data_IF_921995019815
#
_entry.id   IF_921995019815
#
_cell.length_a   1.000
_cell.length_b   1.000
_cell.length_c   1.000
_cell.angle_alpha   90.00
_cell.angle_beta   90.00
_cell.angle_gamma   90.00
#
_symmetry.space_group_name_H-M   'P 1'
#
loop_
_entity.id
_entity.type
_entity.pdbx_description
1 polymer ?
#
# COMPACT_ATOMS: atom_id res chain seq x y z
N UNK A 1 -4.91 10.93 -27.07
CA UNK A 1 -5.29 11.06 -25.84
C UNK A 1 -5.23 11.53 -24.93
N UNK A 2 -6.07 12.92 -25.02
CA UNK A 2 -6.30 14.28 -24.73
C UNK A 2 -8.15 13.61 -23.88
N UNK A 3 -8.65 13.03 -24.70
CA UNK A 3 -10.16 12.71 -24.08
C UNK A 3 -9.76 11.30 -23.20
N UNK A 4 -8.27 10.93 -23.52
CA UNK A 4 -8.44 9.74 -21.90
C UNK A 4 -7.80 10.33 -20.89
N UNK A 5 -7.05 11.00 -20.69
CA UNK A 5 -6.65 11.42 -19.84
C UNK A 5 -7.75 12.40 -19.16
N UNK A 6 -8.55 13.64 -19.90
CA UNK A 6 -9.25 14.21 -19.01
C UNK A 6 -10.10 13.40 -18.56
N UNK A 7 -10.88 12.19 -19.28
CA UNK A 7 -11.93 11.60 -18.33
C UNK A 7 -11.52 10.62 -17.29
N UNK A 8 -10.53 10.41 -17.39
CA UNK A 8 -9.41 9.92 -16.17
C UNK A 8 -9.46 10.87 -15.10
N UNK A 9 -8.92 11.64 -15.47
CA UNK A 9 -8.83 13.12 -14.16
C UNK A 9 -10.37 13.20 -13.61
N UNK A 10 -11.41 13.35 -14.52
CA UNK A 10 -12.65 13.57 -13.83
C UNK A 10 -13.37 12.51 -12.98
N UNK A 11 -13.04 11.61 -13.26
CA UNK A 11 -13.30 9.90 -12.68
C UNK A 11 -12.45 9.52 -11.53
N UNK A 12 -11.25 10.36 -11.24
CA UNK A 12 -10.69 10.41 -10.48
C UNK A 12 -10.88 11.48 -9.43
N UNK A 13 -11.36 12.56 -9.53
CA UNK A 13 -11.69 13.63 -8.91
C UNK A 13 -12.97 13.47 -8.41
N UNK A 14 -13.75 12.82 -9.08
CA UNK A 14 -15.13 12.49 -8.46
C UNK A 14 -15.03 11.60 -7.42
N UNK A 15 -14.10 10.14 -7.58
CA UNK A 15 -14.05 9.39 -6.67
C UNK A 15 -13.08 9.91 -5.32
N UNK A 16 -12.60 10.80 -5.63
CA UNK A 16 -11.47 11.76 -4.51
C UNK A 16 -12.51 12.31 -3.59
N UNK A 17 -13.43 12.97 -4.53
CA UNK A 17 -14.65 14.00 -3.64
C UNK A 17 -15.33 13.03 -3.08
N UNK A 18 -15.50 12.26 -3.68
CA UNK A 18 -16.75 10.83 -2.74
C UNK A 18 -15.88 10.28 -1.28
N UNK A 19 -14.67 10.17 -1.47
CA UNK A 19 -13.96 9.53 -0.60
C UNK A 19 -13.65 11.11 0.36
N UNK A 20 -14.02 11.83 0.40
CA UNK A 20 -13.49 13.51 1.30
C UNK A 20 -14.88 13.52 1.72
N UNK A 21 -15.85 13.49 1.07
CA UNK A 21 -17.45 13.18 1.66
C UNK A 21 -17.36 12.46 3.07
N UNK A 22 -17.26 11.01 2.22
CA UNK A 22 -17.21 9.66 3.06
C UNK A 22 -16.54 9.64 4.67
N UNK A 23 -15.41 10.15 4.11
CA UNK A 23 -14.22 9.91 5.47
C UNK A 23 -15.11 11.61 6.27
N UNK A 24 -15.40 12.79 5.85
CA UNK A 24 -15.77 13.69 6.85
C UNK A 24 -17.05 13.28 7.49
N UNK A 25 -17.71 12.51 7.24
CA UNK A 25 -18.87 12.15 7.77
C UNK A 25 -19.16 10.91 8.74
N UNK A 26 -17.79 9.68 8.22
CA UNK A 26 -17.46 8.49 9.09
C UNK A 26 -17.07 8.90 10.32
N UNK A 27 -15.57 9.91 10.45
CA UNK A 27 -15.27 10.55 11.12
C UNK A 27 -16.53 10.82 12.17
N UNK A 28 -17.08 11.99 12.04
CA UNK A 28 -18.14 12.33 13.10
C UNK A 28 -19.59 11.21 13.38
N UNK A 29 -19.35 9.80 12.86
CA UNK A 29 -19.97 9.28 13.42
C UNK A 29 -19.35 8.49 14.53
N UNK A 30 -18.14 8.65 14.93
CA UNK A 30 -17.35 8.00 16.09
C UNK A 30 -17.60 8.36 17.47
N UNK A 31 -18.31 9.85 17.33
CA UNK A 31 -18.31 10.29 18.52
C UNK A 31 -17.53 11.77 18.59
N UNK A 32 -18.21 12.43 19.64
CA UNK A 32 -17.19 13.65 20.29
C UNK A 32 -15.89 13.28 20.56
N UNK A 33 -15.06 14.51 20.56
CA UNK A 33 -13.86 14.25 20.45
C UNK A 33 -13.72 14.42 22.19
N UNK A 34 -14.60 15.45 22.61
CA UNK A 34 -14.90 15.79 24.25
C UNK A 34 -14.87 14.51 24.91
N UNK A 35 -15.74 13.38 24.66
CA UNK A 35 -15.75 12.23 25.40
C UNK A 35 -14.59 11.99 25.78
N UNK A 36 -13.45 11.94 24.96
CA UNK A 36 -12.14 11.60 25.21
C UNK A 36 -10.73 12.31 25.87
N UNK A 37 -11.49 13.56 25.72
CA UNK A 37 -9.89 14.97 25.94
C UNK A 37 -10.30 15.63 27.30
N UNK A 38 -11.83 15.12 27.48
CA UNK A 38 -12.53 15.90 29.01
C UNK A 38 -12.87 15.08 29.97
N UNK A 39 -12.37 15.44 31.46
CA UNK A 39 -12.86 14.03 32.56
C UNK A 39 -14.77 13.77 32.12
N UNK A 40 -14.87 12.27 32.75
CA UNK A 40 -15.61 11.98 32.31
C UNK A 40 -16.92 12.61 33.37
N UNK A 41 -16.44 12.88 34.07
CA UNK A 41 -17.75 14.24 35.10
C UNK A 41 -17.15 15.70 34.95
N UNK A 42 -16.56 16.08 33.36
CA UNK A 42 -16.14 17.57 32.89
C UNK A 42 -18.00 18.18 33.24
N UNK A 43 -18.14 19.01 33.60
CA UNK A 43 -19.09 19.97 33.58
C UNK A 43 -20.01 20.41 32.00
N UNK A 44 -21.29 20.03 31.58
CA UNK A 44 -21.46 20.58 30.38
C UNK A 44 -21.25 22.03 29.59
N UNK A 45 -21.18 22.74 30.52
CA UNK A 45 -19.79 23.90 30.44
C UNK A 45 -19.06 24.10 29.59
N UNK A 46 -18.11 23.40 29.89
CA UNK A 46 -16.91 22.67 29.65
C UNK A 46 -16.75 22.21 28.58
N UNK A 47 -17.78 21.26 28.48
CA UNK A 47 -18.02 20.40 27.25
C UNK A 47 -18.70 21.24 25.98
N UNK A 48 -19.14 22.42 26.23
CA UNK A 48 -19.45 23.40 25.20
C UNK A 48 -18.96 24.16 24.79
N UNK A 49 -18.01 24.56 25.79
CA UNK A 49 -16.69 25.68 25.47
C UNK A 49 -15.74 24.55 24.45
N UNK A 50 -15.76 23.12 25.06
CA UNK A 50 -14.37 22.59 24.44
C UNK A 50 -15.26 22.54 22.82
N UNK A 51 -16.37 22.55 22.90
CA UNK A 51 -16.91 22.09 21.17
C UNK A 51 -16.88 23.57 20.14
N UNK A 52 -17.10 25.00 21.06
CA UNK A 52 -17.15 25.77 20.86
C UNK A 52 -15.09 26.29 20.04
N UNK A 53 -14.90 26.35 21.20
CA UNK A 53 -13.10 26.31 20.93
C UNK A 53 -12.44 25.83 18.90
N UNK A 54 -13.00 24.28 19.24
CA UNK A 54 -12.97 23.07 18.12
C UNK A 54 -14.17 23.26 17.08
N UNK A 55 -14.79 24.65 17.30
CA UNK A 55 -15.95 24.77 15.92
C UNK A 55 -16.97 23.88 15.86
N UNK A 56 -17.24 22.27 17.07
CA UNK A 56 -17.42 21.29 16.86
C UNK A 56 -19.00 21.67 17.40
N UNK A 57 -19.80 22.68 17.85
CA UNK A 57 -20.95 23.12 18.20
C UNK A 57 -21.63 23.51 16.83
N UNK A 58 -21.06 24.13 15.61
CA UNK A 58 -21.44 24.45 14.48
C UNK A 58 -22.68 23.45 13.71
N UNK A 59 -23.33 23.86 12.88
CA UNK A 59 -23.92 22.75 12.30
C UNK A 59 -22.71 21.88 11.44
N UNK A 60 -23.44 20.34 11.08
CA UNK A 60 -22.31 19.71 10.47
C UNK A 60 -22.27 19.77 8.88
N UNK A 61 -23.25 20.65 8.38
CA UNK A 61 -23.04 21.09 6.99
C UNK A 61 -21.88 22.54 6.82
N UNK A 62 -21.85 23.26 7.94
CA UNK A 62 -20.64 24.17 8.21
C UNK A 62 -19.08 23.78 8.45
N UNK A 63 -19.21 23.03 9.20
CA UNK A 63 -18.26 21.70 9.55
C UNK A 63 -17.63 21.58 8.36
N UNK A 64 -18.48 20.99 7.54
CA UNK A 64 -18.12 20.29 6.36
C UNK A 64 -17.25 21.16 4.84
N UNK A 65 -17.95 22.28 4.80
CA UNK A 65 -17.93 23.56 3.81
C UNK A 65 -15.95 24.23 4.62
N UNK A 66 -15.82 24.08 5.69
CA UNK A 66 -15.02 24.60 6.54
C UNK A 66 -13.61 23.48 6.56
N UNK A 67 -13.68 22.34 6.38
CA UNK A 67 -12.98 21.45 5.74
C UNK A 67 -12.58 21.60 4.82
N UNK A 68 -13.57 21.50 3.95
CA UNK A 68 -13.41 22.10 2.53
C UNK A 68 -12.48 22.65 1.90
N UNK A 69 -12.59 24.15 2.45
CA UNK A 69 -11.72 25.33 2.70
C UNK A 69 -10.50 25.35 2.87
N UNK A 70 -10.34 24.35 4.03
CA UNK A 70 -8.95 23.70 4.79
C UNK A 70 -8.20 23.04 3.71
N UNK A 71 -8.80 21.92 3.05
CA UNK A 71 -8.53 20.83 2.20
C UNK A 71 -7.88 21.63 1.06
N UNK A 72 -8.34 23.32 0.81
CA UNK A 72 -7.66 24.06 -0.69
C UNK A 72 -6.41 24.22 -0.40
N UNK A 73 -6.73 24.94 1.14
CA UNK A 73 -5.26 26.06 1.28
C UNK A 73 -4.47 25.04 2.26
N UNK A 74 -4.74 23.67 2.35
CA UNK A 74 -4.05 22.67 2.98
C UNK A 74 -3.77 22.46 4.72
N UNK A 75 -4.84 23.08 5.27
CA UNK A 75 -4.59 23.30 6.35
C UNK A 75 -5.92 22.34 7.31
N UNK A 76 -5.69 21.17 7.45
CA UNK A 76 -6.40 20.68 8.26
C UNK A 76 -6.69 20.85 9.75
N UNK A 77 -5.73 21.61 10.06
CA UNK A 77 -5.90 22.36 11.58
C UNK A 77 -4.79 21.36 12.38
N UNK A 78 -5.03 21.47 13.74
CA UNK A 78 -4.20 20.99 14.66
C UNK A 78 -5.26 19.47 15.15
N UNK A 79 -3.32 18.27 15.81
CA UNK A 79 -3.80 17.44 16.70
C UNK A 79 -4.29 17.74 17.53
N UNK A 80 -5.54 17.09 17.90
CA UNK A 80 -5.80 17.54 19.59
C UNK A 80 -5.05 16.84 20.37
N UNK A 81 -4.74 15.95 19.78
CA UNK A 81 -3.44 14.40 20.59
C UNK A 81 -2.28 15.59 20.92
N UNK A 82 -1.50 15.59 19.81
CA UNK A 82 -0.32 16.17 20.06
C UNK A 82 -0.28 17.68 19.94
N UNK A 83 -0.96 18.87 19.77
CA UNK A 83 -1.15 20.11 19.27
C UNK A 83 -0.10 20.57 18.44
N UNK A 84 -0.05 19.69 17.14
CA UNK A 84 0.67 20.11 16.47
C UNK A 84 0.08 19.87 14.88
N UNK A 85 0.56 20.55 13.85
CA UNK A 85 -0.69 20.96 12.70
C UNK A 85 -0.77 19.20 11.63
N UNK A 86 -1.67 19.16 11.68
CA UNK A 86 -2.33 17.50 10.95
C UNK A 86 -1.04 17.36 10.09
N UNK A 87 -1.15 17.76 8.97
CA UNK A 87 -0.52 18.13 7.77
C UNK A 87 1.13 17.13 7.82
N UNK A 88 1.68 18.22 8.76
CA UNK A 88 3.02 17.94 9.12
C UNK A 88 3.52 16.42 10.00
N UNK A 89 2.98 15.91 10.72
CA UNK A 89 2.72 14.84 11.35
C UNK A 89 2.53 13.35 10.06
N UNK A 90 1.20 13.93 9.53
CA UNK A 90 1.24 13.51 7.86
C UNK A 90 2.39 12.24 7.24
N UNK A 91 3.20 13.86 7.10
CA UNK A 91 4.06 14.54 6.01
C UNK A 91 5.42 13.69 6.96
N UNK A 92 5.76 13.41 8.10
CA UNK A 92 6.92 13.13 9.05
C UNK A 92 6.39 11.47 8.83
N UNK A 93 5.30 10.91 8.65
CA UNK A 93 4.71 9.46 8.82
C UNK A 93 5.38 8.98 7.58
N UNK A 94 4.85 9.53 6.18
CA UNK A 94 4.38 9.43 4.81
C UNK A 94 5.73 8.51 4.29
N UNK A 95 7.07 8.96 4.47
CA UNK A 95 8.46 8.21 4.32
C UNK A 95 8.26 6.96 4.96
N UNK A 96 8.04 6.65 5.67
CA UNK A 96 8.15 5.04 6.88
C UNK A 96 7.46 4.36 5.70
N UNK A 97 5.94 4.84 5.78
CA UNK A 97 4.95 4.23 5.16
C UNK A 97 5.49 3.63 3.22
N UNK A 98 5.74 4.36 2.08
CA UNK A 98 6.79 4.67 1.08
C UNK A 98 7.69 3.71 1.24
N UNK A 99 8.65 3.75 2.07
CA UNK A 99 9.77 2.68 2.14
C UNK A 99 9.57 1.34 2.59
N UNK A 100 8.73 1.74 3.05
CA UNK A 100 8.51 -0.09 3.53
C UNK A 100 7.48 -0.72 2.39
N UNK A 101 6.93 0.29 1.93
CA UNK A 101 5.95 0.23 0.94
C UNK A 101 7.22 -0.38 -0.62
N UNK A 102 7.95 0.26 -1.21
CA UNK A 102 9.04 -0.19 -1.85
C UNK A 102 10.17 -0.91 -1.46
N UNK A 103 10.45 -1.29 -0.42
CA UNK A 103 11.19 -2.47 -0.08
C UNK A 103 10.17 -3.95 -0.74
N UNK A 104 9.47 -3.50 -0.05
CA UNK A 104 8.08 -4.93 -0.12
C UNK A 104 7.71 -5.41 -1.42
N UNK A 105 7.53 -4.44 -2.17
CA UNK A 105 7.22 -4.42 -3.82
C UNK A 105 8.40 -4.91 -4.81
N UNK A 106 10.07 -4.66 -4.09
CA UNK A 106 10.85 -4.88 -4.62
C UNK A 106 11.17 -5.96 -4.57
N UNK A 107 11.27 -6.50 -3.32
CA UNK A 107 11.41 -7.65 -2.95
C UNK A 107 10.52 -9.00 -3.40
N UNK A 108 9.02 -8.78 -3.45
CA UNK A 108 8.30 -10.06 -4.08
C UNK A 108 8.09 -9.86 -5.50
N UNK A 109 8.75 -8.72 -6.20
CA UNK A 109 9.11 -8.93 -7.72
C UNK A 109 10.13 -9.33 -8.02
N UNK A 110 11.68 -9.33 -7.32
CA UNK A 110 12.61 -10.30 -7.68
C UNK A 110 12.57 -11.59 -7.08
N UNK A 111 11.76 -11.98 -6.45
CA UNK A 111 11.59 -13.34 -5.55
C UNK A 111 11.02 -13.97 -6.60
N UNK A 112 9.69 -12.94 -7.24
CA UNK A 112 8.47 -14.00 -8.16
C UNK A 112 9.11 -13.80 -9.43
N UNK A 113 9.32 -13.06 -10.13
CA UNK A 113 10.38 -13.16 -10.97
C UNK A 113 10.91 -14.40 -11.80
N UNK A 114 12.26 -14.53 -10.69
CA UNK A 114 13.08 -16.07 -10.36
C UNK A 114 12.18 -16.78 -10.38
N UNK A 115 11.51 -17.36 -9.34
CA UNK A 115 10.52 -17.94 -8.94
C UNK A 115 9.92 -18.55 -10.07
N UNK A 116 8.93 -17.67 -10.72
CA UNK A 116 8.32 -17.60 -11.92
C UNK A 116 9.29 -18.06 -13.22
N UNK A 117 10.01 -17.69 -13.38
CA UNK A 117 10.64 -17.95 -14.42
C UNK A 117 11.18 -19.51 -14.58
N UNK A 118 11.75 -19.98 -13.21
CA UNK A 118 12.43 -21.21 -13.35
C UNK A 118 10.97 -22.05 -13.22
N UNK A 119 10.12 -22.35 -13.00
CA UNK A 119 9.03 -22.38 -12.58
C UNK A 119 8.52 -22.97 -14.16
N UNK A 120 8.74 -21.96 -15.25
CA UNK A 120 8.03 -22.05 -16.56
C UNK A 120 9.17 -22.50 -16.82
N UNK A 121 10.31 -23.00 -16.81
CA UNK A 121 11.14 -23.56 -17.81
C UNK A 121 11.15 -25.18 -17.91
N UNK A 122 10.36 -25.50 -16.61
CA UNK A 122 10.24 -27.14 -16.33
C UNK A 122 8.96 -27.19 -16.10
N UNK A 123 8.02 -26.83 -17.08
CA UNK A 123 6.50 -27.11 -16.45
C UNK A 123 6.10 -29.02 -15.73
N UNK A 124 5.38 -28.39 -14.82
CA UNK A 124 5.15 -29.87 -14.10
C UNK A 124 6.18 -30.59 -13.58
N UNK A 125 7.28 -30.27 -13.30
CA UNK A 125 8.00 -30.25 -12.07
C UNK A 125 8.19 -30.27 -10.87
N UNK A 126 8.12 -30.85 -9.94
CA UNK A 126 8.37 -30.74 -8.25
C UNK A 126 8.33 -29.09 -8.34
N UNK A 127 9.36 -28.74 -8.36
CA UNK A 127 9.72 -27.40 -8.19
C UNK A 127 9.07 -26.43 -8.77
N UNK A 128 8.05 -26.68 -9.82
CA UNK A 128 6.60 -26.25 -10.39
C UNK A 128 5.74 -26.17 -9.73
N UNK A 129 5.29 -27.69 -9.18
CA UNK A 129 4.18 -27.55 -8.04
C UNK A 129 4.20 -26.93 -6.84
N UNK A 130 5.52 -26.86 -6.25
CA UNK A 130 5.46 -26.59 -5.06
C UNK A 130 5.61 -25.06 -5.43
N UNK A 131 6.20 -24.10 -6.19
CA UNK A 131 5.85 -22.78 -6.33
C UNK A 131 4.71 -21.85 -6.38
N UNK A 132 4.23 -22.98 -7.29
CA UNK A 132 2.58 -23.18 -7.61
C UNK A 132 1.70 -22.84 -6.21
N UNK A 133 2.15 -24.03 -5.42
CA UNK A 133 1.23 -24.47 -4.57
C UNK A 133 1.59 -22.73 -3.42
N UNK A 134 2.80 -22.80 -3.16
CA UNK A 134 3.43 -21.65 -1.89
C UNK A 134 2.67 -20.51 -2.83
N UNK A 135 2.81 -19.94 -3.79
CA UNK A 135 1.94 -19.03 -4.34
C UNK A 135 0.97 -18.56 -4.02
N UNK A 136 -0.12 -19.71 -4.34
CA UNK A 136 -1.82 -19.76 -3.79
C UNK A 136 -1.44 -19.53 -2.45
N UNK A 137 -1.03 -20.35 -1.71
CA UNK A 137 -1.35 -20.30 -0.28
C UNK A 137 -0.63 -18.52 -0.07
N UNK A 138 0.56 -18.35 -0.16
CA UNK A 138 0.76 -17.02 0.09
C UNK A 138 -0.45 -15.85 -0.30
N UNK A 139 -0.75 -15.76 -1.36
CA UNK A 139 -1.65 -15.14 -1.89
C UNK A 139 -2.88 -14.84 -1.44
N UNK A 140 -3.54 -16.10 -0.53
CA UNK A 140 -4.64 -16.37 -0.07
C UNK A 140 -4.55 -15.65 1.58
N UNK A 141 -3.44 -15.61 2.10
CA UNK A 141 -3.13 -15.29 3.65
C UNK A 141 -3.48 -14.37 3.75
N UNK A 142 -4.23 -13.58 4.93
CA UNK A 142 -4.28 -12.27 5.29
C UNK A 142 -2.95 -11.85 6.31
N UNK A 143 -2.15 -10.72 6.04
CA UNK A 143 -1.37 -10.40 6.20
C UNK A 143 -1.44 -10.05 7.85
N UNK A 144 -2.12 -9.85 8.37
CA UNK A 144 -2.38 -10.07 10.32
C UNK A 144 -1.85 -10.97 10.53
N UNK A 145 -2.37 -12.05 9.58
CA UNK A 145 -2.31 -13.66 9.98
C UNK A 145 -0.53 -13.70 10.39
N UNK A 146 -0.42 -13.83 9.07
CA UNK A 146 1.01 -13.78 8.56
C UNK A 146 2.52 -12.96 9.20
N UNK A 147 1.92 -11.61 9.69
CA UNK A 147 2.56 -10.86 11.01
C UNK A 147 2.17 -11.65 12.47
N UNK A 148 1.51 -11.82 12.58
CA UNK A 148 1.28 -12.45 14.21
C UNK A 148 2.15 -13.62 14.35
N UNK A 149 1.65 -14.45 13.16
CA UNK A 149 2.62 -16.09 13.14
C UNK A 149 4.26 -15.40 12.92
N UNK A 150 4.58 -14.87 11.91
CA UNK A 150 6.03 -14.32 12.02
C UNK A 150 6.73 -14.06 12.98
N UNK A 151 5.85 -13.18 14.03
CA UNK A 151 6.35 -12.55 15.04
C UNK A 151 6.66 -13.37 16.15
N UNK A 152 5.49 -14.36 16.29
CA UNK A 152 5.34 -15.76 17.02
C UNK A 152 6.71 -16.57 16.87
N UNK A 153 6.96 -16.47 15.53
CA UNK A 153 8.24 -17.66 15.10
C UNK A 153 9.45 -17.19 15.32
N UNK A 154 9.62 -15.95 14.10
CA UNK A 154 10.88 -15.36 14.03
C UNK A 154 11.48 -14.45 15.47
N UNK A 155 10.73 -13.84 15.87
CA UNK A 155 11.23 -12.90 16.77
C UNK A 155 11.08 -13.62 18.37
N UNK A 156 10.01 -14.33 18.68
CA UNK A 156 9.65 -14.65 19.96
C UNK A 156 10.25 -15.87 20.30
N UNK A 157 9.87 -17.05 19.13
CA UNK A 157 10.74 -18.21 19.49
C UNK A 157 11.87 -18.53 19.01
N UNK A 158 12.32 -18.19 17.49
CA UNK A 158 13.55 -18.43 17.47
C UNK A 158 14.66 -17.14 17.33
N UNK A 159 13.80 -15.98 17.72
CA UNK A 159 15.06 -14.67 18.26
C UNK A 159 15.95 -14.27 17.25
N UNK A 160 15.56 -14.73 15.81
CA UNK A 160 16.07 -13.77 14.30
C UNK A 160 16.49 -12.80 14.45
N UNK A 161 14.82 -12.14 14.33
CA UNK A 161 14.45 -10.76 14.19
C UNK A 161 13.86 -10.46 15.70
N UNK A 162 13.88 -8.61 15.94
CA UNK A 162 13.22 -8.34 16.55
C UNK A 162 11.70 -7.66 16.77
N UNK A 163 10.64 -7.67 17.66
CA UNK A 163 9.64 -8.03 17.49
C UNK A 163 8.97 -6.19 16.83
N UNK A 164 9.50 -5.17 17.10
CA UNK A 164 9.14 -4.36 16.54
C UNK A 164 10.34 -3.24 16.66
N UNK A 165 9.82 -1.79 16.08
CA UNK A 165 10.40 -0.57 15.95
C UNK A 165 11.54 -0.43 14.36
N UNK A 166 12.17 0.40 14.58
CA UNK A 166 12.57 0.98 13.08
C UNK A 166 14.08 1.19 13.03
N UNK A 167 14.81 1.12 14.18
CA UNK A 167 15.86 1.89 14.63
C UNK A 167 17.39 0.97 14.32
N UNK A 168 16.79 -0.14 12.86
CA UNK A 168 18.13 -1.26 12.57
C UNK A 168 17.15 -1.77 11.55
N UNK A 169 18.25 -2.17 10.72
CA UNK A 169 17.93 -3.14 9.39
C UNK A 169 16.88 -4.51 9.75
N UNK A 170 17.71 -5.17 11.06
CA UNK A 170 17.03 -5.90 11.34
C UNK A 170 15.55 -5.83 11.40
N UNK A 171 14.95 -4.67 11.89
CA UNK A 171 13.85 -4.62 12.32
C UNK A 171 12.58 -4.58 11.10
N UNK A 172 12.89 -3.98 9.84
CA UNK A 172 12.48 -3.75 8.64
C UNK A 172 12.17 -4.94 7.98
N UNK A 173 12.84 -6.47 8.00
CA UNK A 173 13.68 -7.79 7.71
C UNK A 173 11.61 -8.27 8.16
N UNK A 174 11.43 -8.56 8.63
CA UNK A 174 9.76 -8.89 8.93
C UNK A 174 8.61 -8.24 8.48
N UNK A 175 8.59 -7.13 8.74
CA UNK A 175 7.26 -6.50 8.11
C UNK A 175 7.34 -6.25 6.60
N UNK A 176 8.61 -6.02 6.04
CA UNK A 176 9.04 -6.58 4.81
C UNK A 176 8.10 -7.37 3.98
N UNK A 177 8.75 -8.89 4.83
CA UNK A 177 8.35 -10.11 4.17
C UNK A 177 7.20 -10.15 3.99
N UNK A 178 6.41 -9.86 5.15
CA UNK A 178 5.04 -9.79 5.63
C UNK A 178 3.91 -9.27 4.45
N UNK A 179 4.62 -7.96 4.21
CA UNK A 179 3.75 -7.17 2.93
C UNK A 179 4.24 -7.81 1.46
N UNK A 180 5.10 -8.24 1.58
CA UNK A 180 5.96 -9.38 0.34
C UNK A 180 5.29 -10.29 -0.33
N UNK A 181 4.92 -11.35 0.92
CA UNK A 181 4.30 -12.45 0.43
C UNK A 181 3.31 -12.95 -0.31
N UNK A 182 1.96 -11.97 -0.29
CA UNK A 182 0.65 -11.82 -1.00
C UNK A 182 1.65 -11.17 -2.71
N UNK A 183 1.77 -9.98 -2.50
CA UNK A 183 2.33 -9.51 -3.99
C UNK A 183 3.11 -10.81 -4.61
N UNK A 184 4.12 -11.44 -3.78
CA UNK A 184 5.07 -12.22 -4.40
C UNK A 184 4.02 -13.32 -5.14
N UNK A 185 3.26 -14.06 -4.43
CA UNK A 185 2.57 -15.17 -4.61
C UNK A 185 1.34 -14.59 -6.02
N UNK A 186 1.15 -13.00 -6.12
CA UNK A 186 0.51 -13.21 -7.75
C UNK A 186 1.36 -13.03 -8.36
N UNK A 187 2.30 -12.47 -8.47
CA UNK A 187 3.39 -12.41 -8.85
C UNK A 187 3.57 -13.04 -9.94
N UNK A 188 4.24 -14.68 -9.15
CA UNK A 188 5.24 -15.58 -9.23
C UNK A 188 3.98 -16.24 -10.52
N UNK A 189 2.23 -16.47 -10.50
CA UNK A 189 1.60 -17.09 -10.79
C UNK A 189 1.59 -16.37 -12.53
N UNK A 190 1.84 -15.19 -12.30
CA UNK A 190 1.92 -14.06 -13.76
C UNK A 190 2.86 -14.57 -14.74
N UNK A 191 4.31 -14.29 -13.53
CA UNK A 191 5.49 -14.31 -14.00
C UNK A 191 5.29 -15.97 -14.85
N UNK A 192 5.20 -16.99 -14.18
CA UNK A 192 5.09 -18.60 -14.78
C UNK A 192 3.89 -19.00 -16.41
N UNK A 193 3.03 -18.05 -15.81
CA UNK A 193 1.81 -18.01 -17.73
C UNK A 193 2.60 -17.25 -18.17
N UNK A 194 2.89 -16.04 -18.12
CA UNK A 194 3.61 -15.54 -19.30
C UNK A 194 4.96 -15.86 -19.64
N UNK A 195 5.67 -16.42 -19.04
CA UNK A 195 6.85 -16.97 -19.52
C UNK A 195 6.52 -18.24 -20.07
N UNK A 196 5.60 -19.42 -19.94
CA UNK A 196 5.25 -20.55 -20.35
C UNK A 196 5.18 -20.28 -21.87
N UNK A 197 4.20 -19.09 -21.91
CA UNK A 197 3.84 -18.68 -23.48
C UNK A 197 4.33 -18.13 -24.14
N UNK A 198 5.62 -17.15 -23.91
CA UNK A 198 6.81 -16.41 -24.71
C UNK A 198 7.68 -17.97 -24.82
N UNK A 199 7.85 -19.08 -23.86
CA UNK A 199 8.66 -20.03 -24.26
C UNK A 199 8.29 -20.87 -25.28
N UNK A 200 7.46 -21.12 -25.63
CA UNK A 200 5.88 -21.63 -26.42
C UNK A 200 6.45 -20.75 -28.01
N UNK A 201 6.85 -19.61 -28.17
CA UNK A 201 6.80 -19.16 -29.17
C UNK A 201 7.99 -19.48 -30.36
N UNK A 202 7.42 -18.92 -31.63
CA UNK A 202 8.14 -18.99 -32.74
C UNK A 202 9.67 -18.98 -32.94
N UNK A 203 9.81 -16.96 -32.15
CA UNK A 203 11.01 -16.42 -32.28
C UNK A 203 11.90 -17.58 -31.22
N UNK A 204 11.16 -18.12 -29.79
CA UNK A 204 11.82 -19.03 -28.76
C UNK A 204 12.38 -19.89 -29.41
N UNK A 205 12.09 -20.90 -30.48
CA UNK A 205 12.07 -22.13 -31.07
C UNK A 205 13.50 -22.07 -31.92
N UNK A 206 13.04 -20.64 -32.77
CA UNK A 206 14.32 -20.06 -33.40
C UNK A 206 15.37 -19.93 -33.07
N UNK A 207 15.43 -19.45 -31.71
CA UNK A 207 16.59 -19.16 -30.99
C UNK A 207 17.40 -20.37 -30.16
N UNK A 208 16.37 -20.90 -30.26
CA UNK A 208 16.99 -22.74 -29.74
C UNK A 208 17.77 -23.58 -30.91
N UNK A 209 17.30 -23.22 -32.04
CA UNK A 209 17.81 -24.12 -32.84
C UNK A 209 18.59 -23.51 -33.63
N UNK A 210 19.38 -21.98 -33.39
CA UNK A 210 20.36 -21.35 -33.58
C UNK A 210 21.37 -22.20 -32.54
N UNK A 211 21.24 -22.71 -31.31
CA UNK A 211 21.99 -23.04 -30.36
C UNK A 211 22.34 -22.21 -28.83
N UNK A 212 21.48 -20.94 -28.75
CA UNK A 212 21.34 -20.42 -27.87
C UNK A 212 21.43 -21.35 -26.06
N UNK A 213 22.37 -20.96 -25.60
CA UNK A 213 22.12 -21.63 -24.13
C UNK A 213 20.57 -21.17 -23.44
N UNK A 214 20.14 -21.91 -22.56
CA UNK A 214 19.26 -22.21 -21.66
C UNK A 214 19.34 -20.86 -20.90
N UNK A 215 19.73 -20.41 -20.41
CA UNK A 215 20.03 -19.22 -19.81
C UNK A 215 19.87 -17.74 -20.41
N UNK A 216 20.50 -17.71 -21.52
CA UNK A 216 20.19 -16.62 -22.59
C UNK A 216 18.46 -16.86 -23.26
N UNK A 217 18.14 -17.57 -23.62
CA UNK A 217 16.52 -18.42 -23.70
C UNK A 217 15.70 -17.48 -22.35
N UNK A 218 16.14 -17.98 -21.47
CA UNK A 218 15.30 -17.74 -20.52
C UNK A 218 15.44 -15.72 -19.98
N UNK A 219 16.15 -15.78 -19.59
CA UNK A 219 16.53 -14.06 -19.06
C UNK A 219 17.15 -13.21 -20.06
N UNK A 220 17.44 -13.28 -21.23
CA UNK A 220 17.45 -12.82 -22.24
C UNK A 220 16.40 -12.53 -23.24
N UNK A 221 15.84 -13.28 -23.72
CA UNK A 221 14.84 -13.27 -25.21
C UNK A 221 13.55 -13.83 -24.61
N UNK A 222 12.93 -14.93 -23.39
CA UNK A 222 11.65 -14.37 -22.83
C UNK A 222 11.41 -13.78 -22.07
N UNK A 223 12.04 -13.53 -20.43
CA UNK A 223 11.61 -12.54 -19.94
C UNK A 223 11.44 -11.68 -20.11
N UNK A 224 12.14 -10.78 -21.13
CA UNK A 224 12.21 -9.25 -21.70
C UNK A 224 10.74 -9.22 -22.14
N UNK A 225 10.04 -10.02 -22.66
CA UNK A 225 8.82 -10.21 -23.06
C UNK A 225 7.76 -10.39 -22.28
N UNK A 226 7.96 -11.11 -21.51
CA UNK A 226 7.31 -11.92 -20.21
C UNK A 226 7.20 -10.92 -19.23
N UNK A 227 8.01 -9.41 -19.22
CA UNK A 227 7.79 -8.51 -18.02
C UNK A 227 6.71 -7.68 -18.26
N UNK A 228 6.10 -7.30 -19.21
CA UNK A 228 5.05 -6.57 -19.42
C UNK A 228 4.05 -7.19 -18.55
N UNK A 229 3.27 -8.28 -18.56
CA UNK A 229 1.79 -8.62 -17.54
C UNK A 229 2.85 -8.45 -16.09
N UNK A 230 3.91 -9.19 -15.64
CA UNK A 230 4.54 -9.01 -14.58
C UNK A 230 4.14 -7.45 -14.00
N UNK A 231 5.00 -6.31 -14.38
CA UNK A 231 5.06 -5.00 -14.23
C UNK A 231 3.58 -4.46 -14.10
N UNK A 232 2.60 -4.87 -14.79
CA UNK A 232 0.97 -5.06 -14.67
C UNK A 232 0.37 -4.90 -13.23
N UNK A 233 0.71 -5.83 -13.12
CA UNK A 233 0.53 -6.90 -11.78
C UNK A 233 1.16 -6.12 -10.62
N UNK A 234 2.63 -6.36 -10.79
CA UNK A 234 3.29 -5.24 -9.80
C UNK A 234 3.26 -3.84 -9.57
N UNK A 235 2.77 -3.36 -10.52
CA UNK A 235 1.98 -1.76 -10.23
C UNK A 235 0.68 -2.10 -9.44
N UNK A 236 -0.37 -2.40 -10.13
CA UNK A 236 -1.27 -2.87 -8.74
C UNK A 236 -1.33 -3.11 -7.53
N UNK A 237 -0.08 -4.48 -7.50
CA UNK A 237 -0.22 -4.73 -6.33
C UNK A 237 0.91 -3.59 -5.17
N UNK A 238 1.62 -2.96 -6.02
CA UNK A 238 2.29 -1.99 -5.55
C UNK A 238 1.65 -0.91 -4.46
N UNK A 239 0.00 -0.71 -5.27
CA UNK A 239 -0.61 1.06 -4.29
C UNK A 239 -1.08 -0.03 -3.81
N UNK A 240 -1.63 -1.11 -3.40
CA UNK A 240 -2.48 -2.62 -2.97
C UNK A 240 -1.43 -2.90 -1.47
N UNK A 241 -0.18 -2.15 -1.66
CA UNK A 241 0.69 -2.39 -0.20
C UNK A 241 0.50 -1.37 0.66
N UNK A 242 0.39 0.29 0.41
CA UNK A 242 -0.13 0.99 0.80
C UNK A 242 -1.52 0.90 1.65
N UNK A 243 -2.43 0.42 1.62
CA UNK A 243 -3.49 -0.01 2.09
C UNK A 243 -3.31 -1.03 2.84
N UNK A 244 -2.44 -1.97 2.70
CA UNK A 244 -2.10 -2.88 3.85
C UNK A 244 -1.03 -2.96 4.92
N UNK A 245 -0.35 -2.00 4.50
CA UNK A 245 0.75 -1.61 5.22
C UNK A 245 0.52 -0.97 6.74
N UNK A 246 -1.04 -0.39 6.88
CA UNK A 246 -1.87 0.49 7.98
C UNK A 246 -1.47 -0.96 9.16
N UNK A 247 -1.91 -2.20 8.90
CA UNK A 247 -2.25 -3.44 10.29
C UNK A 247 -0.41 -3.39 10.46
N UNK A 248 0.51 -4.10 9.48
CA UNK A 248 1.69 -4.39 9.75
C UNK A 248 2.08 -2.89 10.17
N UNK A 249 2.60 -1.69 10.02
CA UNK A 249 2.73 -0.56 10.86
C UNK A 249 2.47 -1.02 12.31
N UNK A 250 1.15 -1.23 12.94
CA UNK A 250 0.55 -1.03 14.02
C UNK A 250 0.77 -2.04 14.27
N UNK A 251 1.34 -3.88 14.01
CA UNK A 251 1.69 -4.97 15.15
C UNK A 251 3.00 -4.25 14.96
N UNK A 252 4.03 -4.41 13.99
CA UNK A 252 5.20 -4.02 14.03
C UNK A 252 5.65 -2.74 14.74
N UNK A 253 5.16 -1.63 15.09
CA UNK A 253 5.41 -0.12 16.12
C UNK A 253 6.00 0.41 14.94
N UNK A 254 5.82 0.64 13.81
CA UNK A 254 6.06 1.14 12.60
C UNK A 254 5.42 2.69 12.74
N UNK A 255 6.24 3.71 13.02
CA UNK A 255 5.78 5.73 12.28
C UNK A 255 4.99 5.82 11.32
N UNK A 256 4.82 4.79 10.32
CA UNK A 256 3.86 5.20 9.24
C UNK A 256 2.49 5.96 9.09
N UNK A 257 2.18 6.13 8.24
CA UNK A 257 0.83 6.69 7.92
C UNK A 257 -0.29 6.38 8.57
N UNK A 258 -0.33 4.42 8.02
CA UNK A 258 -1.37 3.98 8.70
C UNK A 258 -1.18 3.73 10.55
N UNK A 259 -0.14 3.69 10.92
CA UNK A 259 -0.19 3.42 12.55
C UNK A 259 -1.18 4.90 12.92
N UNK A 260 -0.33 5.79 12.53
CA UNK A 260 -0.63 7.11 12.71
C UNK A 260 -2.35 7.30 12.65
N UNK A 261 -3.19 6.99 11.66
CA UNK A 261 -4.86 6.82 11.69
C UNK A 261 -5.49 6.08 11.97
N UNK A 262 -4.86 5.08 12.54
CA UNK A 262 -5.45 4.23 13.97
C UNK A 262 -5.51 4.71 15.29
N UNK A 263 -4.30 5.09 15.38
CA UNK A 263 -4.40 6.00 16.66
C UNK A 263 -5.03 7.04 16.65
N UNK A 264 -5.39 7.77 15.37
CA UNK A 264 -6.15 9.32 15.42
C UNK A 264 -7.54 8.51 15.45
N UNK A 265 -7.82 7.54 14.94
CA UNK A 265 -9.24 7.27 14.70
C UNK A 265 -9.52 6.74 16.29
N UNK A 266 -8.85 6.34 17.35
CA UNK A 266 -8.49 5.17 18.39
C UNK A 266 -9.13 6.58 19.23
N UNK A 267 -8.50 7.45 19.03
CA UNK A 267 -8.42 9.32 20.32
C UNK A 267 -9.30 10.32 19.15
N UNK A 268 -10.11 9.84 18.28
CA UNK A 268 -11.35 10.64 17.65
C UNK A 268 -10.37 12.21 16.90
N UNK A 269 -9.02 12.02 16.74
CA UNK A 269 -8.41 13.39 16.16
C UNK A 269 -8.76 13.48 14.74
N UNK A 270 -9.55 13.77 14.98
CA UNK A 270 -10.17 14.43 13.13
C UNK A 270 -9.58 15.23 12.13
N UNK A 271 -8.39 15.86 12.59
CA UNK A 271 -7.75 16.54 11.65
C UNK A 271 -6.93 15.61 11.54
N UNK A 272 -5.83 14.58 11.89
CA UNK A 272 -5.21 13.83 11.47
C UNK A 272 -5.35 12.60 10.90
N UNK A 273 -6.62 12.76 11.19
CA UNK A 273 -7.77 11.49 10.46
C UNK A 273 -7.89 11.89 8.79
N UNK A 274 -8.61 13.14 8.51
CA UNK A 274 -8.80 14.09 7.31
C UNK A 274 -7.68 14.22 6.36
N UNK A 275 -6.29 14.81 6.78
CA UNK A 275 -5.04 14.88 6.65
C UNK A 275 -4.50 13.29 6.05
N UNK A 276 -4.98 12.40 7.15
CA UNK A 276 -3.83 11.02 6.68
C UNK A 276 -4.69 10.30 5.27
N UNK A 277 -5.82 10.42 5.64
CA UNK A 277 -7.20 9.96 4.13
C UNK A 277 -6.25 11.03 3.12
N UNK A 278 -6.04 11.87 3.09
CA UNK A 278 -6.43 13.03 1.77
C UNK A 278 -4.85 12.49 1.45
N UNK A 279 -3.82 12.82 2.38
CA UNK A 279 -2.29 12.88 1.28
C UNK A 279 -2.03 11.25 1.29
N UNK A 280 -2.91 10.06 2.03
CA UNK A 280 -2.85 8.56 1.39
C UNK A 280 -3.53 8.82 0.22
N UNK A 281 -4.52 9.34 -0.34
CA UNK A 281 -4.88 9.04 -1.65
C UNK A 281 -4.42 9.83 -2.33
N UNK A 282 -3.55 11.15 -2.40
CA UNK A 282 -2.62 11.83 -3.34
C UNK A 282 -1.44 10.96 -3.56
N UNK A 283 -0.90 10.10 -2.88
CA UNK A 283 0.38 9.17 -2.75
C UNK A 283 -0.40 8.28 -3.44
N UNK A 284 -0.93 7.39 -3.31
CA UNK A 284 -1.44 6.16 -3.98
C UNK A 284 -1.79 7.10 -5.42
N UNK A 285 -2.62 8.29 -5.30
CA UNK A 285 -3.28 8.57 -6.99
C UNK A 285 -1.95 8.93 -7.57
N UNK A 286 -0.70 9.32 -7.38
CA UNK A 286 0.55 9.63 -7.67
C UNK A 286 1.33 8.79 -8.58
N UNK A 287 1.29 7.47 -7.21
CA UNK A 287 1.87 6.10 -7.55
C UNK A 287 1.33 5.84 -8.75
N UNK A 288 -0.04 5.34 -8.87
CA UNK A 288 -0.36 5.31 -10.19
C UNK A 288 -0.19 5.70 -11.25
N UNK A 289 -0.26 7.10 -11.70
CA UNK A 289 0.81 8.28 -12.46
C UNK A 289 1.81 7.80 -12.74
N UNK A 290 2.73 7.11 -12.29
CA UNK A 290 4.00 6.61 -11.97
C UNK A 290 4.15 5.31 -12.63
N UNK A 291 3.54 4.34 -12.34
CA UNK A 291 2.83 3.38 -12.96
C UNK A 291 2.41 3.26 -14.29
N UNK A 292 1.55 4.07 -14.28
CA UNK A 292 1.07 4.79 -15.80
C UNK A 292 2.21 5.29 -17.29
N UNK A 293 3.15 6.03 -16.59
CA UNK A 293 4.67 6.62 -17.44
C UNK A 293 5.25 5.15 -17.42
N UNK A 294 5.33 4.34 -16.78
CA UNK A 294 6.36 3.39 -16.70
C UNK A 294 6.04 2.27 -17.40
N UNK A 295 4.62 1.88 -17.88
CA UNK A 295 3.90 1.15 -18.59
C UNK A 295 3.63 1.67 -20.31
N UNK A 296 3.60 2.61 -20.36
CA UNK A 296 3.78 3.49 -21.84
C UNK A 296 5.03 4.24 -21.99
N UNK A 297 6.29 3.58 -21.29
CA UNK A 297 7.87 3.28 -21.84
C UNK A 297 8.02 1.91 -22.19
N UNK A 298 6.88 1.25 -21.30
CA UNK A 298 7.58 -0.49 -21.76
C UNK A 298 6.70 -1.01 -23.09
N UNK A 299 5.83 -0.80 -23.44
CA UNK A 299 4.85 -0.66 -24.44
C UNK A 299 4.58 0.12 -24.92
N UNK A 300 5.23 0.43 -26.51
CA UNK A 300 5.05 1.49 -27.25
C UNK A 300 3.52 1.03 -28.10
N UNK A 301 2.99 0.32 -27.58
CA UNK A 301 1.32 -0.16 -28.39
C UNK A 301 0.37 1.02 -28.21
N UNK A 302 1.12 1.72 -26.95
CA UNK A 302 -0.22 1.99 -25.94
C UNK A 302 0.17 3.85 -26.51
N UNK A 303 0.62 4.04 -27.44
CA UNK A 303 1.46 5.46 -27.79
C UNK A 303 0.26 5.67 -29.22
#
# INVERSE_FOLDING_TARGET
MGNYLSRRAVWSAVSLFGLIVLVFFMARLTGSPADLYLPVDAPNAMREEFARLHGFDRPVIVQFFSFLHGLLTLDFGDSLRQGRPALTLVLEAMPTTLLLAFYSIGVALVVAVVTGSLAAWRPNSIFDRVATLLSLIGASLPNFWIAIVGVLVFAVGLRWVPTSGTGSAAQWILPIAVLAIRPCGLIVQVARSSMISVLSSAYVKTARAKGARNRRIIFVHALRNAMLPVITVAGDQAAGIINGAVIVETIFGFPGVGKLMIDSITYRDFAVIQAGVMITAIAIFLLNVVIDIVYAVLDPRIR
#
